data_IF_675899595864
#
_entry.id   IF_675899595864
#
_cell.length_a   1.000
_cell.length_b   1.000
_cell.length_c   1.000
_cell.angle_alpha   90.00
_cell.angle_beta   90.00
_cell.angle_gamma   90.00
#
_symmetry.space_group_name_H-M   'P 1'
#
loop_
_entity.id
_entity.type
_entity.pdbx_description
1 polymer ?
#
# COMPACT_ATOMS: atom_id res chain seq x y z
N UNK A 1 -12.33 -6.88 1.21
CA UNK A 1 -12.05 -5.93 2.26
C UNK A 1 -12.32 -4.39 2.02
N UNK A 2 -12.72 -3.49 2.63
CA UNK A 2 -13.29 -2.50 2.36
C UNK A 2 -12.63 -1.65 3.68
N UNK A 3 -12.24 -0.09 3.43
CA UNK A 3 -11.90 0.75 4.60
C UNK A 3 -11.42 1.58 4.41
N UNK A 4 -10.77 2.18 5.54
CA UNK A 4 -9.85 3.96 5.75
C UNK A 4 -8.81 3.38 6.76
N UNK A 5 -7.44 2.71 6.57
CA UNK A 5 -6.88 2.41 7.63
C UNK A 5 -6.41 3.30 8.26
N UNK A 6 -6.20 3.16 9.34
CA UNK A 6 -5.45 4.40 10.59
C UNK A 6 -3.89 4.69 9.66
N UNK A 7 -3.59 5.83 9.58
CA UNK A 7 -2.18 6.35 9.62
C UNK A 7 -1.58 6.62 10.95
N UNK A 8 -0.54 6.11 11.06
CA UNK A 8 0.26 5.79 12.12
C UNK A 8 2.11 5.57 11.85
N UNK A 9 3.02 6.22 11.08
CA UNK A 9 4.21 5.84 11.58
C UNK A 9 4.54 5.73 12.44
N UNK A 10 4.01 5.72 13.71
CA UNK A 10 4.84 5.36 14.66
C UNK A 10 3.80 4.42 15.56
N UNK A 11 3.76 3.32 14.60
CA UNK A 11 2.70 1.96 14.78
C UNK A 11 2.52 1.24 16.15
N UNK A 12 1.35 1.57 17.16
CA UNK A 12 1.59 0.71 18.12
C UNK A 12 0.91 -0.92 17.89
N UNK A 13 0.54 -1.28 16.84
CA UNK A 13 0.92 -2.30 15.81
C UNK A 13 2.19 -3.24 16.59
N UNK A 14 2.55 -3.71 16.86
CA UNK A 14 3.79 -4.27 17.34
C UNK A 14 3.77 -5.76 17.19
N UNK A 15 2.59 -7.38 16.98
CA UNK A 15 2.29 -7.98 17.28
C UNK A 15 3.49 -8.75 16.69
N UNK A 16 4.14 -9.87 17.25
CA UNK A 16 5.04 -10.62 16.38
C UNK A 16 4.42 -11.05 14.70
N UNK A 17 3.31 -11.60 14.82
CA UNK A 17 2.78 -11.85 13.29
C UNK A 17 2.81 -10.57 12.42
N UNK A 18 2.34 -9.63 12.55
CA UNK A 18 2.35 -8.45 11.51
C UNK A 18 3.69 -7.85 11.21
N UNK A 19 4.88 -8.19 12.55
CA UNK A 19 6.18 -7.53 12.20
C UNK A 19 7.06 -8.51 11.36
N UNK A 20 6.61 -10.14 11.34
CA UNK A 20 7.58 -11.17 10.43
C UNK A 20 6.71 -10.72 8.84
N UNK A 21 6.09 -10.65 9.03
CA UNK A 21 5.06 -10.50 7.54
C UNK A 21 5.19 -9.31 7.02
N UNK A 22 5.47 -8.47 7.62
CA UNK A 22 6.11 -7.04 6.72
C UNK A 22 7.15 -6.64 6.30
N UNK A 23 8.01 -7.89 6.76
CA UNK A 23 10.07 -8.15 6.28
C UNK A 23 9.95 -8.33 4.96
N UNK A 24 8.46 -9.48 4.59
CA UNK A 24 8.81 -9.49 3.28
C UNK A 24 8.84 -8.08 1.92
N UNK A 25 8.30 -7.07 2.45
CA UNK A 25 8.42 -5.87 1.74
C UNK A 25 9.97 -5.32 2.04
N UNK A 26 10.31 -5.55 2.64
CA UNK A 26 12.50 -5.28 3.06
C UNK A 26 13.10 -6.14 1.90
N UNK A 27 12.25 -7.06 0.93
CA UNK A 27 13.11 -7.20 -0.09
C UNK A 27 12.71 -7.13 -1.63
N UNK A 28 13.82 -7.17 -2.57
CA UNK A 28 13.29 -6.81 -4.21
C UNK A 28 14.10 -8.18 -4.50
N UNK A 29 13.17 -8.94 -5.52
CA UNK A 29 14.09 -9.88 -5.94
C UNK A 29 14.99 -10.62 -5.26
N UNK A 30 14.52 -11.18 -3.98
CA UNK A 30 15.06 -11.45 -2.83
C UNK A 30 16.72 -11.16 -2.04
N UNK A 31 16.69 -9.74 -2.75
CA UNK A 31 17.97 -8.93 -2.14
C UNK A 31 17.28 -7.97 -1.11
N UNK A 32 17.76 -7.64 -0.30
CA UNK A 32 17.48 -6.34 0.99
C UNK A 32 17.46 -5.09 0.27
N UNK A 33 16.31 -4.28 0.35
CA UNK A 33 16.19 -2.53 0.14
C UNK A 33 17.98 -2.07 1.02
N UNK A 34 18.30 -1.26 0.20
CA UNK A 34 19.47 -0.38 0.37
C UNK A 34 19.39 0.93 0.78
N UNK A 35 17.70 1.59 0.81
CA UNK A 35 17.16 2.36 1.07
C UNK A 35 17.20 3.01 2.73
N UNK A 36 18.02 4.23 2.90
CA UNK A 36 18.09 4.78 4.21
C UNK A 36 16.60 4.95 5.24
N UNK A 37 16.73 4.23 6.14
CA UNK A 37 15.70 4.68 6.63
C UNK A 37 14.07 4.28 6.09
N UNK A 38 13.80 2.53 6.32
CA UNK A 38 12.33 1.47 6.00
C UNK A 38 11.54 1.78 7.02
N UNK A 39 11.83 2.71 8.21
CA UNK A 39 10.66 2.94 9.08
C UNK A 39 9.26 3.13 9.10
N UNK A 40 9.15 4.02 7.58
CA UNK A 40 7.69 4.00 7.17
C UNK A 40 6.94 2.42 6.63
N UNK A 41 7.73 1.76 6.39
CA UNK A 41 7.54 0.18 5.89
C UNK A 41 6.85 -0.26 7.65
N UNK A 42 6.63 0.53 8.29
CA UNK A 42 5.97 0.11 9.99
C UNK A 42 5.01 0.99 10.38
N UNK A 43 4.35 1.75 9.37
CA UNK A 43 3.09 2.82 9.19
C UNK A 43 2.04 1.75 9.25
N UNK A 44 1.11 1.93 10.05
CA UNK A 44 -0.13 1.38 10.02
C UNK A 44 -1.00 1.15 9.31
N UNK A 45 -1.19 1.97 8.06
CA UNK A 45 -1.49 1.82 6.84
C UNK A 45 -0.95 0.58 5.79
N UNK A 46 0.09 0.38 5.79
CA UNK A 46 1.23 -0.60 5.68
C UNK A 46 0.89 -1.71 5.87
N UNK A 47 0.69 -1.93 7.62
CA UNK A 47 0.26 -3.12 8.07
C UNK A 47 -0.69 -3.70 7.70
N UNK A 48 -1.52 -2.94 7.26
CA UNK A 48 -3.28 -3.36 7.18
C UNK A 48 -3.18 -3.95 5.32
N UNK A 49 -3.07 -3.18 4.91
CA UNK A 49 -2.71 -3.61 3.17
C UNK A 49 -1.78 -5.11 3.32
N UNK A 50 -0.47 -5.12 4.39
CA UNK A 50 -0.24 -6.44 4.63
C UNK A 50 -1.07 -6.79 4.71
N UNK A 51 -1.92 -6.80 5.91
CA UNK A 51 -3.29 -7.83 6.64
C UNK A 51 -3.68 -8.23 5.53
N UNK A 52 -4.29 -7.42 4.83
CA UNK A 52 -5.28 -7.43 3.80
C UNK A 52 -4.70 -8.39 2.27
N UNK A 53 -3.53 -8.17 2.16
CA UNK A 53 -2.64 -9.09 1.30
C UNK A 53 -3.18 -10.41 1.74
N UNK A 54 -2.35 -10.50 3.06
CA UNK A 54 -2.48 -12.08 3.47
C UNK A 54 -3.65 -12.65 3.52
N UNK A 55 -4.78 -11.73 3.86
CA UNK A 55 -5.90 -12.78 4.09
C UNK A 55 -6.68 -13.14 2.27
N UNK A 56 -6.67 -12.57 0.77
CA UNK A 56 -6.73 -12.32 -0.30
C UNK A 56 -5.82 -13.51 -0.38
N UNK A 57 -4.46 -13.94 -0.16
CA UNK A 57 -3.95 -14.57 -0.39
C UNK A 57 -4.53 -15.91 -0.14
N UNK A 58 -4.68 -16.46 1.44
CA UNK A 58 -4.94 -17.20 2.09
C UNK A 58 -6.53 -17.93 1.49
N UNK A 59 -6.97 -16.83 0.77
CA UNK A 59 -8.64 -17.10 0.30
C UNK A 59 -8.86 -17.47 -1.07
N UNK A 60 -7.30 -17.26 -1.88
CA UNK A 60 -6.95 -17.53 -3.37
C UNK A 60 -7.72 -16.49 -4.24
N UNK A 61 -8.84 -16.00 -3.82
CA UNK A 61 -9.39 -15.02 -4.23
C UNK A 61 -9.80 -13.31 -3.59
N UNK A 62 -10.30 -12.64 -4.37
CA UNK A 62 -11.44 -11.83 -3.91
C UNK A 62 -10.69 -9.97 -4.15
N UNK A 63 -11.47 -9.14 -3.73
CA UNK A 63 -11.01 -7.59 -4.05
C UNK A 63 -10.57 -6.88 -2.33
N UNK A 64 -9.71 -6.42 -2.76
CA UNK A 64 -9.43 -4.60 -1.90
C UNK A 64 -9.54 -3.57 -2.02
N UNK A 65 -10.40 -2.66 -1.06
CA UNK A 65 -10.37 -1.05 -1.71
C UNK A 65 -10.13 -0.44 -0.51
N UNK A 66 -8.89 -0.04 -0.30
CA UNK A 66 -8.86 0.90 0.58
C UNK A 66 -8.34 2.66 0.33
N UNK A 67 -9.01 3.31 1.04
CA UNK A 67 -8.11 5.21 0.63
C UNK A 67 -7.19 5.05 1.90
N UNK A 68 -5.72 5.26 1.41
CA UNK A 68 -4.55 4.99 1.93
C UNK A 68 -3.70 6.36 1.87
N UNK A 69 -2.82 6.65 2.67
CA UNK A 69 -1.35 7.68 2.31
C UNK A 69 -0.73 6.94 1.42
N UNK A 70 -0.47 8.07 0.42
CA UNK A 70 -0.14 8.07 -1.43
C UNK A 70 1.38 7.39 -1.03
N UNK A 71 1.74 7.53 0.25
CA UNK A 71 3.36 7.62 -0.02
C UNK A 71 4.00 6.39 -0.62
N UNK A 72 3.34 5.50 -0.65
CA UNK A 72 3.55 4.02 -0.86
C UNK A 72 3.43 4.14 -2.58
N UNK A 73 3.13 5.42 -3.49
CA UNK A 73 3.01 5.20 -4.67
C UNK A 73 4.73 5.67 -5.34
N UNK A 74 5.35 6.83 -5.12
CA UNK A 74 6.35 7.33 -5.41
C UNK A 74 7.81 6.83 -4.59
N UNK A 75 7.63 6.79 -3.13
CA UNK A 75 9.00 6.55 -2.41
C UNK A 75 9.70 5.26 -2.50
N UNK A 76 11.27 5.34 -2.88
CA UNK A 76 11.98 4.39 -3.08
C UNK A 76 12.04 3.04 -1.98
N UNK A 77 11.74 3.21 -0.73
CA UNK A 77 11.41 2.40 -0.01
C UNK A 77 10.37 1.60 -0.12
N UNK A 78 9.52 1.91 -1.04
CA UNK A 78 8.28 1.00 -1.06
C UNK A 78 8.27 0.34 -1.82
N UNK A 79 9.57 0.36 -2.54
CA UNK A 79 9.52 -0.86 -3.92
C UNK A 79 9.20 -2.50 -3.37
N UNK A 80 9.85 -2.74 -2.62
CA UNK A 80 9.54 -4.06 -2.48
C UNK A 80 7.90 -4.64 -1.83
N UNK A 81 7.38 -3.39 -0.92
CA UNK A 81 5.99 -3.40 -0.86
C UNK A 81 5.01 -3.77 -2.63
N UNK A 82 5.54 -2.85 -3.07
CA UNK A 82 4.83 -2.49 -4.56
C UNK A 82 5.19 -3.62 -5.22
N UNK A 83 6.68 -4.20 -5.10
CA UNK A 83 6.46 -5.82 -6.27
C UNK A 83 5.88 -6.94 -5.23
N UNK A 84 5.79 -6.56 -3.89
CA UNK A 84 4.95 -7.84 -3.58
C UNK A 84 3.50 -7.98 -3.55
N UNK A 85 2.90 -6.65 -3.74
CA UNK A 85 1.40 -6.70 -3.95
C UNK A 85 1.14 -6.77 -5.54
N UNK A 86 2.27 -7.01 -7.04
CA UNK A 86 2.33 -6.82 -8.00
C UNK A 86 2.09 -8.45 -8.07
N UNK A 87 2.57 -8.85 -7.45
CA UNK A 87 2.63 -10.94 -7.56
C UNK A 87 1.45 -11.30 -6.34
N UNK A 88 1.23 -10.91 -5.88
CA UNK A 88 -0.47 -11.10 -5.12
C UNK A 88 -1.62 -10.80 -5.83
N UNK A 89 -1.17 -9.99 -6.36
CA UNK A 89 -3.03 -9.58 -7.20
C UNK A 89 -2.54 -9.56 -8.62
N UNK A 90 -3.76 -10.04 -9.63
CA UNK A 90 -3.43 -9.80 -10.72
C UNK A 90 -4.35 -8.19 -11.47
N UNK A 91 -4.74 -7.66 -10.43
CA UNK A 91 -5.27 -6.05 -10.82
C UNK A 91 -5.03 -5.22 -9.63
N UNK A 92 -4.44 -3.93 -10.57
CA UNK A 92 -4.12 -2.99 -9.20
C UNK A 92 -4.90 -1.64 -10.15
N UNK A 93 -5.66 -0.89 -9.40
CA UNK A 93 -6.14 0.36 -9.66
C UNK A 93 -5.85 1.17 -8.88
N UNK A 94 -5.47 2.53 -9.13
CA UNK A 94 -4.73 3.64 -7.98
C UNK A 94 -5.77 4.76 -8.55
N UNK A 95 -6.64 5.68 -7.93
CA UNK A 95 -6.81 6.44 -7.82
C UNK A 95 -5.86 7.56 -7.45
N UNK A 96 -4.76 8.34 -7.19
CA UNK A 96 -3.95 9.49 -6.65
C UNK A 96 -4.89 10.42 -6.35
N UNK A 97 -4.92 10.68 -5.12
CA UNK A 97 -6.02 12.28 -5.20
C UNK A 97 -5.25 13.42 -4.75
N UNK A 98 -3.70 13.06 -4.61
CA UNK A 98 -2.31 14.41 -3.84
C UNK A 98 -3.33 14.59 -2.80
N UNK A 99 -2.92 16.11 -3.14
CA UNK A 99 -3.24 16.92 -1.70
C UNK A 99 -2.24 16.71 -0.33
N UNK A 100 -0.76 16.20 -0.90
CA UNK A 100 0.31 16.39 0.12
C UNK A 100 0.55 17.96 0.15
N UNK A 101 -0.08 18.45 0.77
CA UNK A 101 0.87 19.66 1.26
C UNK A 101 2.32 19.83 1.77
N UNK A 102 2.68 18.34 2.38
CA UNK A 102 4.15 18.56 2.98
C UNK A 102 5.08 18.71 1.91
N UNK A 103 4.49 17.84 0.51
CA UNK A 103 5.09 17.88 -0.73
C UNK A 103 5.16 19.88 -1.73
N UNK A 104 4.03 20.61 -1.33
CA UNK A 104 4.14 21.51 -1.64
C UNK A 104 3.28 20.88 -3.21
N UNK A 105 2.42 19.93 -3.27
CA UNK A 105 1.40 19.84 -4.32
C UNK A 105 0.71 21.07 -5.03
N UNK A 106 0.63 20.85 -6.17
CA UNK A 106 0.04 21.83 -6.96
C UNK A 106 -1.12 21.49 -7.72
N UNK A 107 -2.35 22.05 -7.41
CA UNK A 107 -3.94 21.97 -8.64
C UNK A 107 -3.43 22.37 -10.05
N UNK A 108 -3.65 21.57 -10.87
CA UNK A 108 -3.68 22.44 -12.04
C UNK A 108 -3.72 23.33 -12.63
N UNK A 109 -4.84 24.12 -11.75
CA UNK A 109 -4.62 25.63 -12.14
C UNK A 109 -3.61 26.83 -11.84
N UNK A 110 -2.48 25.89 -10.18
CA UNK A 110 -1.69 26.62 -9.96
C UNK A 110 -1.66 26.74 -8.30
N UNK A 111 -3.35 26.63 -7.91
CA UNK A 111 -2.95 26.29 -6.37
C UNK A 111 -2.55 25.85 -6.15
N UNK A 112 -3.33 25.64 -4.43
CA UNK A 112 -2.50 24.72 -3.48
C UNK A 112 -3.24 23.25 -3.69
N UNK A 113 -3.00 22.06 -4.01
CA UNK A 113 -3.63 21.07 -3.83
C UNK A 113 -4.08 20.52 -2.50
N UNK A 114 -5.53 20.97 -2.17
CA UNK A 114 -5.96 20.95 -0.91
C UNK A 114 -6.54 18.89 -1.14
N UNK A 115 -6.33 18.72 -0.08
CA UNK A 115 -6.64 17.23 0.74
C UNK A 115 -7.60 16.77 1.23
N UNK A 116 -8.07 15.93 0.68
CA UNK A 116 -9.54 15.49 0.58
C UNK A 116 -10.29 15.45 2.13
N UNK A 117 -9.27 15.06 2.56
CA UNK A 117 -9.35 14.84 4.43
C UNK A 117 -8.53 16.31 5.43
N UNK A 118 -8.94 16.74 6.26
CA UNK A 118 -8.16 17.84 6.95
C UNK A 118 -6.81 17.69 7.49
N UNK A 119 -5.82 16.81 6.90
CA UNK A 119 -5.07 16.01 7.39
C UNK A 119 -3.56 16.76 5.87
N UNK A 120 -2.23 16.36 6.32
CA UNK A 120 -1.50 17.10 5.60
C UNK A 120 -0.80 16.14 4.72
N UNK A 121 -0.77 14.55 5.15
CA UNK A 121 -0.22 13.37 3.69
C UNK A 121 -1.12 13.40 2.58
N UNK A 122 -0.93 13.23 1.69
CA UNK A 122 -1.66 12.80 0.46
C UNK A 122 -2.38 11.44 0.79
N UNK A 123 -3.06 11.48 -0.16
CA UNK A 123 -3.79 9.92 -0.25
C UNK A 123 -4.23 10.12 -1.45
N UNK A 124 -4.48 8.43 -1.51
CA UNK A 124 -5.13 7.49 -2.98
C UNK A 124 -5.96 6.37 -2.71
N UNK A 125 -7.03 6.19 -3.35
CA UNK A 125 -8.12 5.46 -3.35
C UNK A 125 -7.43 3.78 -4.41
N UNK A 126 -7.13 2.92 -3.67
CA UNK A 126 -6.76 1.86 -4.09
C UNK A 126 -7.88 0.48 -4.45
N UNK A 127 -7.63 0.02 -5.37
CA UNK A 127 -8.54 -1.51 -5.82
C UNK A 127 -7.70 -2.25 -5.86
N UNK A 128 -7.25 -3.61 -5.49
CA UNK A 128 -6.70 -4.73 -5.93
C UNK A 128 -6.97 -6.35 -5.38
N UNK A 129 -6.99 -6.78 -6.97
CA UNK A 129 -8.02 -7.78 -7.37
C UNK A 129 -7.66 -9.00 -7.61
N UNK A 130 -7.83 -9.94 -6.63
CA UNK A 130 -7.11 -11.28 -7.09
C UNK A 130 -8.76 -12.44 -7.74
N UNK A 131 -8.31 -13.00 -8.91
CA UNK A 131 -9.40 -13.60 -9.20
C UNK A 131 -9.15 -15.21 -8.99
N UNK A 132 -10.20 -16.22 -8.95
CA UNK A 132 -9.80 -17.64 -8.55
C UNK A 132 -8.95 -17.87 -9.50
N UNK A 133 -7.89 -18.72 -9.64
CA UNK A 133 -7.28 -19.59 -10.53
C UNK A 133 -7.98 -20.75 -10.91
N UNK A 134 -8.48 -20.92 -12.15
CA UNK A 134 -9.20 -21.66 -12.35
C UNK A 134 -7.98 -22.74 -12.52
N UNK A 135 -7.99 -23.52 -12.19
CA UNK A 135 -7.31 -25.08 -12.63
C UNK A 135 -7.91 -25.88 -13.92
N UNK A 136 -7.09 -25.59 -15.25
CA UNK A 136 -7.53 -26.32 -16.09
C UNK A 136 -8.39 -25.38 -17.21
N UNK A 137 -7.81 -24.97 -17.89
CA UNK A 137 -8.73 -24.34 -19.58
C UNK A 137 -7.79 -23.74 -20.40
N UNK A 138 -7.04 -24.26 -20.93
CA UNK A 138 -6.56 -23.90 -22.28
C UNK A 138 -7.17 -23.14 -22.94
N UNK A 139 -6.78 -21.80 -22.97
CA UNK A 139 -7.26 -20.98 -24.06
C UNK A 139 -6.06 -21.26 -25.54
#
# INVERSE_FOLDING_TARGET
MLGNPPYSGHSSNTGEWISKKIKEYYFVDGKPLGEKNPKWLQDDYVKFIRFAQWKIDEAGEGIVGFITNHSYLDNPTFRGMRQSLMKSFDEIYILDLHGNSLKKEKAPDGGKDENVFDIQQGVAVVFMIKYKKINGGTK
#
